data_IF_647031095494
#
_entry.id   IF_647031095494
#
_cell.length_a   1.000
_cell.length_b   1.000
_cell.length_c   1.000
_cell.angle_alpha   90.00
_cell.angle_beta   90.00
_cell.angle_gamma   90.00
#
_symmetry.space_group_name_H-M   'P 1'
#
loop_
_entity.id
_entity.type
_entity.pdbx_description
1 polymer ?
#
# COMPACT_ATOMS: atom_id res chain seq x y z
N UNK A 1 -5.25 -15.99 -14.17
CA UNK A 1 -6.40 -15.43 -13.13
C UNK A 1 -7.34 -16.85 -12.97
N UNK A 2 -7.31 -17.72 -11.67
CA UNK A 2 -8.47 -18.17 -11.83
C UNK A 2 -9.34 -17.71 -11.97
N UNK A 3 -10.56 -18.69 -12.37
CA UNK A 3 -11.57 -18.26 -12.53
C UNK A 3 -12.40 -17.09 -11.43
N UNK A 4 -12.69 -17.90 -9.96
CA UNK A 4 -12.99 -17.38 -8.89
C UNK A 4 -12.23 -15.94 -8.81
N UNK A 5 -11.10 -15.84 -8.85
CA UNK A 5 -10.37 -14.34 -8.60
C UNK A 5 -10.70 -13.22 -10.24
N UNK A 6 -10.97 -14.11 -11.50
CA UNK A 6 -11.59 -13.05 -12.64
C UNK A 6 -12.58 -12.47 -12.27
N UNK A 7 -13.72 -13.51 -11.41
CA UNK A 7 -15.15 -12.96 -11.14
C UNK A 7 -14.70 -11.83 -9.96
N UNK A 8 -14.36 -11.92 -9.05
CA UNK A 8 -14.12 -11.08 -8.07
C UNK A 8 -13.07 -9.37 -8.78
N UNK A 9 -12.19 -9.74 -9.74
CA UNK A 9 -11.55 -8.85 -10.22
C UNK A 9 -12.81 -7.97 -11.02
N UNK A 10 -13.64 -9.10 -11.77
CA UNK A 10 -14.59 -8.20 -12.91
C UNK A 10 -15.71 -7.56 -12.26
N UNK A 11 -16.13 -7.97 -11.20
CA UNK A 11 -17.41 -7.15 -10.09
C UNK A 11 -15.95 -5.81 -9.94
N UNK A 12 -14.97 -5.67 -9.26
CA UNK A 12 -13.99 -4.51 -8.66
C UNK A 12 -14.54 -3.76 -9.81
N UNK A 13 -13.88 -4.22 -11.19
CA UNK A 13 -13.56 -3.23 -12.50
C UNK A 13 -14.98 -2.80 -12.83
N UNK A 14 -15.76 -3.30 -13.02
CA UNK A 14 -17.16 -3.15 -13.20
C UNK A 14 -18.08 -1.99 -12.30
N UNK A 15 -18.07 -2.35 -10.97
CA UNK A 15 -18.79 -1.87 -10.48
C UNK A 15 -17.65 -0.05 -9.91
N UNK A 16 -16.24 -0.31 -8.80
CA UNK A 16 -15.95 0.32 -8.60
C UNK A 16 -15.32 1.47 -9.57
N UNK A 17 -14.64 0.92 -10.47
CA UNK A 17 -13.92 1.37 -11.20
C UNK A 17 -14.76 2.09 -11.95
N UNK A 18 -15.17 1.30 -13.61
CA UNK A 18 -16.16 2.29 -14.05
C UNK A 18 -18.17 2.50 -13.62
N UNK A 19 -18.04 2.26 -12.31
CA UNK A 19 -19.74 2.68 -12.05
C UNK A 19 -20.64 2.25 -12.07
N UNK A 20 -20.63 0.94 -12.58
CA UNK A 20 -22.03 0.13 -13.31
C UNK A 20 -22.25 -0.67 -11.82
N UNK A 21 -23.75 -0.10 -11.97
CA UNK A 21 -24.72 -1.04 -11.35
C UNK A 21 -24.71 -2.31 -11.01
N UNK A 22 -24.24 -3.06 -10.13
CA UNK A 22 -24.02 -4.58 -9.22
C UNK A 22 -25.14 -5.59 -9.56
N UNK A 23 -26.56 -4.58 -9.42
CA UNK A 23 -27.60 -5.62 -9.67
C UNK A 23 -27.92 -5.86 -11.51
N UNK A 24 -27.78 -4.57 -12.15
CA UNK A 24 -27.76 -4.82 -13.59
C UNK A 24 -26.28 -6.14 -14.11
N UNK A 25 -25.58 -6.00 -13.52
CA UNK A 25 -24.86 -7.05 -14.03
C UNK A 25 -25.09 -8.43 -14.03
N UNK A 26 -25.26 -8.38 -12.77
CA UNK A 26 -25.98 -10.10 -12.01
C UNK A 26 -27.53 -9.97 -12.45
N UNK A 27 -28.11 -9.62 -13.28
CA UNK A 27 -29.63 -9.72 -13.80
C UNK A 27 -29.41 -9.84 -15.84
N UNK A 28 -27.81 -9.35 -15.89
CA UNK A 28 -27.44 -9.72 -16.95
C UNK A 28 -28.00 -8.62 -18.17
N UNK A 29 -28.24 -7.62 -17.72
CA UNK A 29 -28.76 -6.63 -18.19
C UNK A 29 -27.47 -6.25 -19.46
N UNK A 30 -28.33 -5.43 -20.73
CA UNK A 30 -27.49 -5.21 -21.80
C UNK A 30 -27.04 -4.10 -21.82
N UNK A 31 -25.57 -3.73 -20.71
CA UNK A 31 -24.83 -2.72 -20.34
C UNK A 31 -24.20 -1.79 -21.93
N UNK A 32 -24.58 -0.91 -22.28
CA UNK A 32 -23.40 -0.13 -23.53
C UNK A 32 -23.20 0.84 -22.86
N UNK A 33 -21.55 0.81 -22.62
CA UNK A 33 -20.72 1.40 -21.96
C UNK A 33 -20.25 2.45 -23.54
N UNK A 34 -19.80 4.03 -22.45
CA UNK A 34 -19.30 4.77 -23.60
C UNK A 34 -17.97 4.74 -23.87
N UNK A 35 -17.94 5.80 -25.05
CA UNK A 35 -16.45 4.91 -25.71
C UNK A 35 -15.39 5.70 -24.96
N UNK A 36 -15.64 6.64 -23.54
CA UNK A 36 -14.46 6.73 -22.86
C UNK A 36 -14.42 4.96 -21.46
N UNK A 37 -15.68 4.80 -21.18
CA UNK A 37 -15.47 3.63 -20.52
C UNK A 37 -14.88 2.54 -21.26
N UNK A 38 -15.48 2.25 -22.29
CA UNK A 38 -14.19 1.00 -23.34
C UNK A 38 -13.17 1.35 -23.29
N UNK A 39 -12.82 2.61 -23.31
CA UNK A 39 -11.12 2.71 -23.63
C UNK A 39 -10.35 2.58 -22.15
N UNK A 40 -11.26 2.97 -21.43
CA UNK A 40 -10.83 2.31 -20.11
C UNK A 40 -10.61 1.38 -19.49
N UNK A 41 -11.41 0.58 -19.65
CA UNK A 41 -11.80 -1.01 -19.49
C UNK A 41 -11.11 -1.92 -20.43
N UNK A 42 -10.14 -1.05 -21.83
CA UNK A 42 -9.07 -1.97 -22.47
C UNK A 42 -8.01 -1.73 -21.83
N UNK A 43 -7.46 -0.70 -21.23
CA UNK A 43 -6.49 0.06 -20.76
C UNK A 43 -6.14 -0.95 -19.69
N UNK A 44 -7.26 -0.99 -18.54
CA UNK A 44 -7.21 -1.79 -17.51
C UNK A 44 -7.08 -3.19 -17.30
N UNK A 45 -7.82 -3.99 -18.96
CA UNK A 45 -7.35 -5.31 -18.83
C UNK A 45 -6.08 -5.82 -19.67
N UNK A 46 -5.46 -4.76 -19.93
CA UNK A 46 -4.13 -4.67 -20.98
C UNK A 46 -3.00 -4.69 -19.68
N UNK A 47 -3.46 -3.51 -18.65
CA UNK A 47 -2.49 -3.88 -17.32
C UNK A 47 -2.49 -4.94 -16.77
N UNK A 48 -3.43 -5.10 -16.57
CA UNK A 48 -3.86 -6.86 -16.26
C UNK A 48 -3.00 -8.31 -16.79
N UNK A 49 -3.04 -8.00 -18.15
CA UNK A 49 -2.32 -8.81 -18.61
C UNK A 49 -1.13 -9.00 -18.99
N UNK A 50 -0.51 -7.10 -18.13
CA UNK A 50 0.77 -7.77 -17.99
C UNK A 50 1.37 -7.35 -16.45
N UNK A 51 0.32 -8.68 -15.74
CA UNK A 51 0.55 -8.68 -14.10
C UNK A 51 0.73 -7.61 -13.90
N UNK A 52 0.28 -6.85 -14.15
CA UNK A 52 -0.15 -5.19 -12.99
C UNK A 52 -0.84 -5.63 -11.79
N UNK A 53 -0.16 -5.75 -10.69
CA UNK A 53 -1.70 -5.66 -9.57
C UNK A 53 -2.73 -4.83 -9.68
N UNK A 54 -4.02 -4.87 -9.80
CA UNK A 54 -5.14 -4.30 -9.55
C UNK A 54 -5.12 -2.74 -8.27
N UNK A 55 -4.39 -2.96 -7.42
CA UNK A 55 -4.40 -2.22 -6.48
C UNK A 55 -3.36 -0.63 -6.92
N UNK A 56 -2.42 -1.44 -8.07
CA UNK A 56 -1.75 -0.13 -8.46
C UNK A 56 -2.77 0.77 -9.62
N UNK A 57 -2.81 -0.26 -10.38
CA UNK A 57 -4.00 0.03 -11.89
C UNK A 57 -5.47 1.33 -10.92
N UNK A 58 -6.30 0.95 -10.10
CA UNK A 58 -7.11 1.70 -8.75
C UNK A 58 -5.97 2.60 -8.26
N UNK A 59 -4.84 2.57 -8.18
CA UNK A 59 -3.76 3.36 -7.23
C UNK A 59 -4.66 3.60 -6.04
N UNK A 60 -4.98 2.81 -5.57
CA UNK A 60 -5.51 2.70 -3.99
C UNK A 60 -5.36 0.79 -3.76
N UNK A 61 -5.04 1.12 -2.41
CA UNK A 61 -4.95 -0.04 -1.60
C UNK A 61 -5.83 0.18 -0.01
N UNK A 62 -6.53 -0.62 0.49
CA UNK A 62 -6.95 -0.33 1.86
C UNK A 62 -6.31 -1.09 2.69
N UNK A 63 -6.12 -0.74 3.67
CA UNK A 63 -5.64 -0.81 5.02
C UNK A 63 -5.65 -0.30 6.23
N UNK A 64 -6.14 -1.15 7.55
CA UNK A 64 -6.85 -0.49 8.84
C UNK A 64 -7.68 0.36 8.25
N UNK A 65 -8.84 -0.35 7.57
CA UNK A 65 -9.89 1.00 7.08
C UNK A 65 -9.73 1.78 7.00
N UNK A 66 -8.80 2.57 6.17
CA UNK A 66 -8.71 3.72 5.15
C UNK A 66 -7.89 3.09 4.13
N UNK A 67 -8.33 3.92 3.19
CA UNK A 67 -7.39 3.90 1.53
C UNK A 67 -6.30 4.71 1.56
N UNK A 68 -5.66 4.05 1.04
CA UNK A 68 -3.76 4.84 1.10
C UNK A 68 -3.60 4.56 -0.20
N UNK A 69 -3.29 5.48 -1.18
CA UNK A 69 -2.70 5.77 -2.52
C UNK A 69 -1.40 4.91 -2.64
N UNK A 70 -1.43 4.13 -3.78
CA UNK A 70 -0.34 3.10 -4.21
C UNK A 70 0.26 3.23 -5.58
N UNK A 71 1.35 3.19 -5.54
CA UNK A 71 1.53 2.91 -7.16
C UNK A 71 2.74 2.18 -7.35
N UNK A 72 3.32 1.84 -8.50
CA UNK A 72 4.75 1.24 -8.69
C UNK A 72 5.81 2.14 -7.93
N UNK A 73 6.63 1.47 -7.24
CA UNK A 73 7.52 2.59 -6.16
C UNK A 73 7.35 1.92 -4.82
N UNK A 74 6.42 1.52 -4.81
CA UNK A 74 5.69 1.29 -2.70
C UNK A 74 5.20 -0.12 -2.87
N UNK A 75 5.36 -0.89 -1.98
CA UNK A 75 4.73 -2.21 -1.61
C UNK A 75 3.69 -1.77 -1.20
N UNK A 76 2.76 -2.46 -2.17
CA UNK A 76 0.66 -2.69 -1.64
C UNK A 76 0.87 -3.35 -0.02
N UNK A 77 -0.36 -2.47 0.85
CA UNK A 77 0.25 -2.83 1.88
C UNK A 77 -0.54 -4.16 2.24
N UNK A 78 -0.12 -5.22 2.74
CA UNK A 78 -0.60 -6.29 3.50
C UNK A 78 -1.52 -6.40 4.63
N UNK A 79 -2.33 -7.47 4.45
CA UNK A 79 -3.29 -7.53 5.56
C UNK A 79 -2.28 -7.96 6.83
N UNK A 80 -1.63 -8.76 6.69
CA UNK A 80 -0.94 -9.38 7.80
C UNK A 80 0.03 -8.49 8.75
N UNK A 81 0.49 -6.88 7.68
CA UNK A 81 0.70 -5.61 8.40
C UNK A 81 -0.26 -5.23 9.29
N UNK A 82 -1.39 -5.22 8.78
CA UNK A 82 -2.71 -4.43 9.67
C UNK A 82 -2.41 -5.09 11.03
N UNK A 83 -2.05 -6.20 11.11
CA UNK A 83 -2.06 -7.26 12.63
C UNK A 83 -0.96 -6.66 13.44
N UNK A 84 0.28 -6.30 12.95
CA UNK A 84 1.35 -5.98 13.26
C UNK A 84 1.17 -4.89 14.30
N UNK A 85 0.27 -3.69 13.31
CA UNK A 85 -0.25 -2.56 13.94
C UNK A 85 -1.49 -2.45 14.89
N UNK A 86 -2.12 -3.84 15.05
CA UNK A 86 -2.92 -3.46 15.87
C UNK A 86 -1.94 -4.05 17.53
N UNK A 87 -1.46 -5.28 16.81
CA UNK A 87 -0.22 -5.75 18.26
C UNK A 87 0.50 -4.31 18.49
N UNK A 88 1.10 -3.86 17.73
CA UNK A 88 2.18 -2.74 18.64
C UNK A 88 0.47 -1.63 19.40
N UNK A 89 -0.18 -1.45 18.79
CA UNK A 89 -1.28 -0.34 19.69
C UNK A 89 -1.54 -1.21 21.10
N UNK A 90 -1.38 -2.36 20.99
CA UNK A 90 -2.28 -3.00 22.49
C UNK A 90 -1.29 -2.89 23.23
N UNK A 91 0.58 -3.59 22.82
CA UNK A 91 1.33 -3.50 23.69
C UNK A 91 1.57 -2.67 24.02
N UNK A 92 1.74 -0.92 23.45
CA UNK A 92 2.20 0.02 23.69
C UNK A 92 1.40 1.07 23.89
N UNK A 93 0.42 0.94 24.43
CA UNK A 93 -0.74 1.75 24.16
C UNK A 93 -0.13 3.28 24.94
N UNK A 94 0.72 3.65 25.27
CA UNK A 94 1.33 5.06 26.44
C UNK A 94 2.40 5.28 25.05
N UNK A 95 2.50 4.59 24.60
CA UNK A 95 4.30 5.03 23.36
C UNK A 95 4.10 6.56 22.92
N UNK A 96 5.06 7.65 23.48
CA UNK A 96 5.22 8.67 22.93
C UNK A 96 5.97 8.93 21.56
N UNK A 97 6.64 8.07 21.19
CA UNK A 97 7.34 8.26 19.91
C UNK A 97 7.80 6.51 19.48
N UNK A 98 7.19 6.64 18.20
CA UNK A 98 7.58 5.90 17.08
C UNK A 98 8.25 6.09 16.15
N UNK A 99 8.58 5.44 15.36
CA UNK A 99 9.46 4.98 14.24
C UNK A 99 9.10 3.99 13.22
N UNK A 100 9.07 4.09 11.78
CA UNK A 100 8.64 3.66 11.07
C UNK A 100 9.24 3.30 10.13
N UNK A 101 10.45 2.43 9.97
CA UNK A 101 11.22 2.73 8.82
C UNK A 101 11.07 1.65 7.69
N UNK A 102 11.56 2.30 6.16
CA UNK A 102 11.02 1.62 5.36
C UNK A 102 9.85 2.10 4.93
N UNK A 103 8.92 2.77 5.35
CA UNK A 103 7.87 3.27 5.44
C UNK A 103 6.98 3.01 3.89
N UNK A 104 7.22 3.18 2.93
CA UNK A 104 6.59 3.20 1.55
C UNK A 104 5.52 3.65 1.35
N UNK A 105 4.81 3.33 1.54
CA UNK A 105 3.26 4.01 1.23
C UNK A 105 2.82 5.13 2.27
N UNK A 106 3.45 4.87 3.48
CA UNK A 106 3.23 5.27 5.04
C UNK A 106 2.25 4.64 5.61
N UNK A 107 1.86 3.49 5.32
CA UNK A 107 0.30 2.94 5.82
C UNK A 107 0.37 2.19 7.29
N UNK A 108 1.77 1.87 7.55
CA UNK A 108 1.95 1.62 9.14
C UNK A 108 1.90 2.70 9.93
N UNK A 109 2.93 3.85 9.63
CA UNK A 109 2.99 5.43 10.44
C UNK A 109 1.98 5.92 10.40
N UNK A 110 1.07 6.09 9.55
CA UNK A 110 -0.31 6.82 9.35
C UNK A 110 -0.81 5.70 10.44
N UNK A 111 -1.23 5.14 9.96
CA UNK A 111 -2.22 3.95 10.90
C UNK A 111 -2.01 3.62 12.40
N UNK A 112 -0.54 3.98 13.07
CA UNK A 112 -0.16 4.22 14.65
C UNK A 112 -0.77 5.84 14.52
N UNK A 113 -0.18 6.78 14.11
CA UNK A 113 -0.72 8.15 14.28
C UNK A 113 -2.00 8.59 14.63
N UNK A 114 -2.82 7.58 13.80
CA UNK A 114 -4.27 7.42 14.14
C UNK A 114 -4.87 6.69 14.88
N UNK A 115 -4.06 5.69 15.84
CA UNK A 115 -4.89 4.88 16.87
C UNK A 115 -3.92 5.52 18.23
N UNK A 116 -2.87 6.07 18.34
CA UNK A 116 -2.20 6.57 18.90
C UNK A 116 -2.06 7.68 19.40
N UNK A 117 -3.34 8.67 19.42
CA UNK A 117 -3.15 10.86 19.04
C UNK A 117 -2.67 11.31 19.58
N UNK A 118 -1.67 10.62 20.76
CA UNK A 118 -0.90 11.52 21.69
C UNK A 118 0.50 11.15 21.49
N UNK A 119 0.67 10.07 20.51
CA UNK A 119 2.35 9.83 20.04
C UNK A 119 3.17 10.98 18.88
N UNK A 120 3.86 11.09 18.83
CA UNK A 120 4.76 11.36 17.75
C UNK A 120 4.93 10.48 16.32
N UNK A 121 4.96 10.05 15.57
CA UNK A 121 5.58 9.29 14.73
C UNK A 121 6.30 9.82 13.61
N UNK A 122 7.45 9.23 13.36
CA UNK A 122 8.67 9.51 12.20
C UNK A 122 8.27 8.52 11.45
N UNK A 123 8.38 8.24 10.27
CA UNK A 123 8.71 7.45 9.19
C UNK A 123 9.74 7.46 8.12
N UNK A 124 10.47 6.94 7.99
CA UNK A 124 11.97 6.93 7.48
C UNK A 124 11.82 5.96 5.88
N UNK A 125 12.59 6.83 4.73
CA UNK A 125 12.54 5.61 3.90
C UNK A 125 13.95 6.17 3.00
N UNK A 126 14.03 5.50 2.25
CA UNK A 126 15.24 5.81 1.31
C UNK A 126 15.16 6.27 0.01
N UNK A 127 14.26 5.91 -0.31
CA UNK A 127 12.60 6.40 -1.72
C UNK A 127 12.30 7.78 -1.79
N UNK A 128 12.85 8.67 -1.86
CA UNK A 128 12.15 10.19 -1.76
C UNK A 128 10.51 9.80 -2.73
N UNK A 129 10.35 8.89 -4.16
CA UNK A 129 9.24 8.94 -4.25
C UNK A 129 8.53 7.71 -3.43
N UNK A 130 8.54 7.12 -2.43
CA UNK A 130 7.46 6.42 -1.69
C UNK A 130 7.71 7.75 -0.98
N UNK A 131 8.01 8.59 -0.26
CA UNK A 131 8.11 9.41 0.62
C UNK A 131 7.09 10.29 0.09
N UNK A 132 6.82 10.91 -1.21
CA UNK A 132 6.12 11.13 -2.22
C UNK A 132 4.56 10.92 -1.83
N UNK A 133 4.56 9.63 -1.87
CA UNK A 133 2.94 8.74 -1.86
C UNK A 133 2.65 8.85 -0.81
N UNK A 134 3.62 8.34 0.38
CA UNK A 134 3.38 8.82 2.17
C UNK A 134 2.96 10.01 2.27
N UNK A 135 3.70 11.24 2.05
CA UNK A 135 3.51 12.56 2.28
C UNK A 135 1.86 12.83 1.94
N UNK A 136 1.11 12.85 0.46
CA UNK A 136 -0.12 12.38 -0.38
C UNK A 136 -1.10 11.82 0.72
N UNK A 137 -0.54 10.44 1.36
CA UNK A 137 -1.71 9.63 2.01
C UNK A 137 -1.91 10.60 3.55
N UNK A 138 -0.96 10.88 3.87
CA UNK A 138 -0.82 11.62 5.02
C UNK A 138 -1.74 12.70 5.35
N UNK A 139 -1.33 13.46 4.11
CA UNK A 139 -2.70 15.02 3.65
C UNK A 139 -3.65 14.20 3.64
N UNK A 140 -4.23 12.85 2.63
CA UNK A 140 -5.22 13.09 2.62
C UNK A 140 -6.52 12.55 3.59
N UNK A 141 -5.20 11.57 4.18
CA UNK A 141 -5.81 11.25 6.22
C UNK A 141 -5.46 11.90 7.10
N UNK A 142 -5.26 13.10 6.72
CA UNK A 142 -5.35 14.25 7.70
C UNK A 142 -4.56 13.95 8.85
N UNK A 143 -3.23 12.81 9.08
CA UNK A 143 -2.32 12.41 9.90
C UNK A 143 -0.84 13.36 10.08
N UNK A 144 -0.56 13.31 11.30
CA UNK A 144 0.58 13.92 11.84
C UNK A 144 2.19 13.63 11.80
N UNK A 145 2.09 12.53 10.76
CA UNK A 145 3.66 11.41 10.73
C UNK A 145 4.47 12.43 9.71
N UNK A 146 5.72 12.64 10.81
CA UNK A 146 6.77 13.51 10.01
C UNK A 146 7.86 12.20 9.29
N UNK A 147 7.99 12.82 7.99
CA UNK A 147 8.57 11.71 7.03
C UNK A 147 10.06 12.46 6.71
N UNK A 148 10.66 11.67 6.70
CA UNK A 148 12.12 11.87 6.24
C UNK A 148 13.41 11.22 5.05
N UNK A 149 13.77 11.22 4.59
CA UNK A 149 14.67 10.68 3.65
C UNK A 149 15.62 10.29 4.70
N UNK A 150 15.55 9.07 5.07
CA UNK A 150 17.44 8.46 5.25
C UNK A 150 17.65 7.10 5.43
N UNK A 151 18.76 7.03 5.47
CA UNK A 151 19.62 5.25 4.59
C UNK A 151 19.70 4.86 6.32
N UNK A 152 19.06 4.38 6.65
CA UNK A 152 18.64 3.86 8.08
C UNK A 152 20.61 2.89 8.33
N UNK A 153 20.96 2.28 7.26
CA UNK A 153 22.16 2.12 7.40
C UNK A 153 23.63 2.88 7.26
N UNK A 154 23.17 4.01 7.25
CA UNK A 154 24.60 4.97 6.62
C UNK A 154 24.07 5.87 8.23
N UNK A 155 23.30 6.24 8.69
CA UNK A 155 22.62 6.77 9.99
C UNK A 155 23.50 6.55 11.31
N UNK A 156 23.81 7.50 11.97
CA UNK A 156 24.38 7.83 13.18
C UNK A 156 23.62 7.48 14.66
N UNK A 157 23.09 6.24 14.54
CA UNK A 157 21.92 6.21 15.66
C UNK A 157 22.18 7.05 16.96
N UNK A 158 24.13 6.89 17.24
CA UNK A 158 24.40 8.09 18.73
C UNK A 158 23.60 9.56 18.52
N UNK A 159 23.05 10.03 17.21
CA UNK A 159 22.71 11.11 16.95
C UNK A 159 20.92 10.82 17.15
N UNK A 160 20.58 10.27 17.39
CA UNK A 160 19.29 10.08 16.26
C UNK A 160 18.49 10.17 18.27
N UNK A 161 17.30 11.07 18.48
CA UNK A 161 16.97 10.57 19.99
C UNK A 161 15.61 9.13 20.00
N UNK A 162 16.10 8.71 21.34
CA UNK A 162 14.96 7.14 21.45
C UNK A 162 14.03 7.36 20.71
N UNK A 163 13.15 6.27 20.51
CA UNK A 163 12.00 5.65 20.55
C UNK A 163 11.58 4.79 20.96
N UNK A 164 10.32 5.20 21.44
CA UNK A 164 9.84 3.97 22.68
C UNK A 164 9.15 2.74 21.78
N UNK A 165 8.92 2.83 20.59
CA UNK A 165 8.63 1.72 19.55
C UNK A 165 9.63 1.96 18.01
N UNK A 166 10.02 0.78 17.81
CA UNK A 166 10.80 0.73 16.17
C UNK A 166 9.86 0.13 15.08
N UNK A 167 9.41 0.43 14.20
CA UNK A 167 8.54 -0.67 13.54
C UNK A 167 9.55 -0.66 12.23
N UNK A 168 9.60 -1.70 11.47
CA UNK A 168 10.25 -2.09 9.87
C UNK A 168 8.97 -3.51 9.15
N UNK A 169 8.93 -2.92 8.12
CA UNK A 169 8.30 -4.39 7.21
C UNK A 169 9.32 -3.60 6.03
N UNK A 170 10.51 -4.11 6.08
CA UNK A 170 11.35 -4.03 5.07
C UNK A 170 11.01 -5.37 3.86
N UNK A 171 11.54 -5.30 2.48
CA UNK A 171 11.28 -6.26 1.44
C UNK A 171 12.92 -7.20 2.18
N UNK A 172 12.43 -8.70 1.85
CA UNK A 172 12.80 -9.58 3.02
C UNK A 172 13.16 -10.96 2.00
N UNK A 173 12.79 -10.53 0.56
CA UNK A 173 13.22 -11.60 -0.29
C UNK A 173 14.85 -11.64 -1.00
N UNK A 174 15.43 -13.02 -0.95
CA UNK A 174 16.87 -13.10 -1.26
C UNK A 174 17.12 -12.81 -2.73
N UNK A 175 18.26 -12.50 -3.40
CA UNK A 175 18.35 -12.74 -4.94
C UNK A 175 18.37 -13.94 -5.33
N UNK A 176 18.67 -15.28 -4.29
CA UNK A 176 18.22 -17.15 -4.86
C UNK A 176 16.88 -16.80 -4.51
N UNK A 177 15.92 -16.82 -4.02
CA UNK A 177 14.71 -16.49 -4.05
C UNK A 177 13.70 -16.07 -4.74
N UNK A 178 14.51 -14.92 -5.18
CA UNK A 178 13.83 -14.46 -6.73
C UNK A 178 13.43 -15.50 -7.72
N UNK A 179 14.48 -16.29 -8.37
CA UNK A 179 14.24 -17.16 -8.78
C UNK A 179 12.79 -18.19 -8.88
N UNK A 180 12.65 -18.31 -7.75
CA UNK A 180 11.38 -19.42 -7.58
C UNK A 180 9.96 -18.70 -7.71
N UNK A 181 10.15 -17.62 -7.76
CA UNK A 181 8.44 -16.43 -7.45
C UNK A 181 8.06 -15.96 -9.07
N UNK A 182 7.16 -16.04 -9.08
CA UNK A 182 5.93 -16.01 -9.91
C UNK A 182 6.02 -14.56 -10.74
N UNK A 183 5.99 -14.68 -11.82
CA UNK A 183 6.17 -13.32 -12.50
C UNK A 183 5.84 -11.81 -12.46
N UNK A 184 4.48 -11.99 -12.02
CA UNK A 184 3.57 -10.94 -11.15
C UNK A 184 4.42 -10.26 -9.68
N UNK A 185 5.08 -11.54 -8.40
CA UNK A 185 5.71 -10.76 -7.72
C UNK A 185 7.21 -10.52 -8.12
N UNK A 186 8.09 -11.01 -8.91
CA UNK A 186 9.21 -10.44 -9.22
C UNK A 186 9.42 -9.28 -10.00
N UNK A 187 8.29 -8.80 -11.24
CA UNK A 187 8.40 -7.67 -12.31
C UNK A 187 7.13 -6.53 -10.89
N UNK A 188 6.74 -7.00 -9.62
CA UNK A 188 6.41 -5.54 -8.84
C UNK A 188 7.15 -5.68 -7.57
N UNK A 189 8.34 -6.57 -7.18
CA UNK A 189 8.53 -6.25 -6.00
C UNK A 189 9.67 -5.43 -6.11
N UNK A 190 9.95 -4.75 -5.32
CA UNK A 190 10.42 -3.72 -5.29
C UNK A 190 11.85 -4.48 -4.67
N UNK A 191 12.46 -5.14 -4.88
CA UNK A 191 13.23 -5.76 -4.13
C UNK A 191 14.50 -5.78 -4.58
N UNK A 192 15.37 -4.73 -4.20
CA UNK A 192 16.46 -4.15 -4.65
C UNK A 192 17.12 -4.05 -3.74
N UNK A 193 17.47 -4.82 -2.90
CA UNK A 193 18.55 -4.58 -1.94
C UNK A 193 19.75 -4.86 -2.05
#
# INVERSE_FOLDING_TARGET
>A
YPPEEVKALSMLICCDMLGLDALDIYMGKDIILSECKQRELENIIFRLQKNEPIQYIRGIAEFCGRNFKVASGVLIPRPETAELVELIVEENPNARRLLDIGTGSGCIAISLDKKLPDAEVEAWDISEEALAIARKNNDALEARVRFLQRDVLADDWEKIPSFDVIVSNPPYVTETEKNEMDANVLDLSLIHI
#
